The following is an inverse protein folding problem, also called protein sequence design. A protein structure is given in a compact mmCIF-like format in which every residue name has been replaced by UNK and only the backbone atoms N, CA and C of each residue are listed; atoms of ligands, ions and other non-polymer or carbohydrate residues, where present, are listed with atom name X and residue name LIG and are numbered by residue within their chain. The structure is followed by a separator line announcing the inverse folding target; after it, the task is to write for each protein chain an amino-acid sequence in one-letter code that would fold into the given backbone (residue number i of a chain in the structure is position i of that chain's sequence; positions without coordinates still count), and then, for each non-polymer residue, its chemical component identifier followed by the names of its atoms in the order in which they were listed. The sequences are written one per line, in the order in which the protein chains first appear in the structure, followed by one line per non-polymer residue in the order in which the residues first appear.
data_IF_793407575690
#
_entry.id   IF_793407575690
#
_cell.length_a   1.000
_cell.length_b   1.000
_cell.length_c   1.000
_cell.angle_alpha   90.00
_cell.angle_beta   90.00
_cell.angle_gamma   90.00
#
_symmetry.space_group_name_H-M   'P 1'
#
loop_
_entity.id
_entity.type
_entity.pdbx_description
1 polymer ?
#
# COMPACT_ATOMS: atom_id res chain seq x y z
N UNK A 1 41.50 -28.02 18.38
CA UNK A 1 41.08 -27.47 17.07
C UNK A 1 39.71 -26.97 16.45
N UNK A 2 38.80 -28.45 16.80
CA UNK A 2 37.51 -28.84 15.87
C UNK A 2 36.52 -28.09 17.11
N UNK A 3 36.67 -28.00 17.60
CA UNK A 3 35.60 -27.29 19.05
C UNK A 3 35.27 -26.07 18.73
N UNK A 4 37.05 -25.34 18.07
CA UNK A 4 36.07 -23.71 17.69
C UNK A 4 36.15 -23.28 16.08
N UNK A 5 35.88 -24.28 15.48
CA UNK A 5 35.58 -24.70 13.84
C UNK A 5 34.02 -24.30 14.11
N UNK A 6 33.22 -25.45 15.10
CA UNK A 6 31.96 -25.55 15.27
C UNK A 6 31.00 -24.23 16.07
N UNK A 7 32.15 -23.62 16.91
CA UNK A 7 31.43 -22.23 17.49
C UNK A 7 31.45 -21.35 16.89
N UNK A 8 32.33 -20.86 15.84
CA UNK A 8 32.53 -20.33 14.74
C UNK A 8 31.21 -20.60 13.36
N UNK A 9 30.78 -21.06 13.26
CA UNK A 9 29.85 -21.81 12.29
C UNK A 9 28.15 -21.36 13.21
N UNK A 10 28.20 -21.43 14.26
CA UNK A 10 27.37 -21.30 15.05
C UNK A 10 26.88 -19.59 15.70
N UNK A 11 28.32 -18.75 15.80
CA UNK A 11 27.98 -17.30 15.70
C UNK A 11 27.09 -16.42 14.48
N UNK A 12 25.74 -17.08 15.00
CA UNK A 12 24.45 -16.16 14.92
C UNK A 12 24.96 -14.08 14.73
N UNK A 13 25.30 -13.79 13.70
CA UNK A 13 25.97 -12.70 13.72
C UNK A 13 24.44 -11.86 14.38
N UNK A 14 24.70 -11.35 15.72
CA UNK A 14 23.56 -10.54 16.44
C UNK A 14 22.90 -9.63 15.79
N UNK A 15 23.37 -9.27 14.81
CA UNK A 15 22.47 -8.18 14.11
C UNK A 15 22.49 -8.94 12.57
N UNK A 16 21.19 -8.24 12.02
CA UNK A 16 21.01 -8.72 10.46
C UNK A 16 21.84 -8.17 10.10
N UNK A 17 22.30 -8.69 8.68
CA UNK A 17 23.47 -7.65 7.16
C UNK A 17 22.06 -6.40 7.21
N UNK A 18 22.98 -5.31 6.53
CA UNK A 18 22.42 -4.17 6.29
C UNK A 18 21.33 -4.27 5.46
N UNK A 19 22.11 -4.80 4.30
CA UNK A 19 21.05 -4.83 3.21
C UNK A 19 19.22 -5.95 3.93
N UNK A 20 19.42 -6.63 4.44
CA UNK A 20 18.38 -7.48 4.90
C UNK A 20 17.27 -6.48 5.99
N UNK A 21 18.12 -5.58 6.45
CA UNK A 21 17.00 -4.42 7.33
C UNK A 21 16.87 -3.60 6.60
N UNK A 22 17.40 -3.28 5.60
CA UNK A 22 16.92 -2.44 4.26
C UNK A 22 15.94 -2.83 3.67
N UNK A 23 15.97 -4.48 3.07
CA UNK A 23 14.51 -5.03 2.72
C UNK A 23 13.73 -5.01 3.74
N UNK A 24 14.30 -4.95 4.88
CA UNK A 24 12.76 -5.33 6.03
C UNK A 24 12.20 -4.55 5.99
N UNK A 25 13.00 -2.96 6.00
CA UNK A 25 11.98 -1.48 6.18
C UNK A 25 11.44 -1.30 5.35
N UNK A 26 11.94 -1.49 3.58
CA UNK A 26 10.93 -1.62 2.59
C UNK A 26 9.70 -1.91 2.60
N UNK A 27 9.70 -3.63 2.90
CA UNK A 27 8.34 -4.46 3.19
C UNK A 27 7.51 -3.67 4.06
N UNK A 28 7.96 -3.43 4.82
CA UNK A 28 7.47 -3.06 6.02
C UNK A 28 6.30 -1.30 5.22
N UNK A 29 6.60 -0.58 4.78
CA UNK A 29 6.47 0.12 4.29
C UNK A 29 5.42 0.45 3.36
N UNK A 30 6.01 -0.28 2.31
CA UNK A 30 4.77 -0.92 1.62
C UNK A 30 3.24 -1.37 1.90
N UNK A 31 3.47 -2.21 2.74
CA UNK A 31 2.53 -2.87 3.56
C UNK A 31 1.77 -1.84 4.00
N UNK A 32 2.06 -0.77 4.76
CA UNK A 32 1.36 0.28 5.15
C UNK A 32 1.03 0.66 4.35
N UNK A 33 1.21 1.56 2.96
CA UNK A 33 1.37 2.10 2.03
C UNK A 33 -0.52 1.29 1.88
N UNK A 34 -0.20 -0.07 1.55
CA UNK A 34 -1.55 -1.01 0.61
C UNK A 34 -2.54 -0.70 2.12
N UNK A 35 -2.52 -0.52 3.18
CA UNK A 35 -2.77 -0.60 4.14
C UNK A 35 -3.99 0.47 4.30
N UNK A 36 -2.98 1.81 4.22
CA UNK A 36 -3.75 3.02 4.08
C UNK A 36 -4.51 3.10 2.85
N UNK A 37 -4.07 2.43 1.82
CA UNK A 37 -5.12 2.56 0.56
C UNK A 37 -6.26 1.45 0.81
N UNK A 38 -6.14 0.37 1.48
CA UNK A 38 -7.47 -0.55 2.05
C UNK A 38 -8.49 0.34 2.48
N UNK A 39 -7.72 1.17 3.60
CA UNK A 39 -8.70 1.75 4.57
C UNK A 39 -8.97 3.10 3.71
N UNK A 40 -8.72 3.94 3.26
CA UNK A 40 -9.35 4.56 2.36
C UNK A 40 -10.32 4.46 1.47
N UNK A 41 -10.29 3.21 0.49
CA UNK A 41 -10.73 2.59 -0.10
C UNK A 41 -12.45 2.48 0.74
N UNK A 42 -12.69 1.10 2.07
CA UNK A 42 -13.44 1.28 2.84
C UNK A 42 -14.46 2.53 3.15
N UNK A 43 -13.04 3.57 3.80
CA UNK A 43 -14.05 4.84 4.09
C UNK A 43 -14.77 5.21 3.51
N UNK A 44 -14.45 5.36 1.73
CA UNK A 44 -15.27 5.86 1.25
C UNK A 44 -16.18 5.09 0.82
N UNK A 45 -16.68 3.80 0.36
CA UNK A 45 -17.51 2.88 0.26
C UNK A 45 -18.30 2.83 1.34
N UNK A 46 -18.31 3.27 2.69
CA UNK A 46 -19.12 2.96 3.63
C UNK A 46 -19.75 4.53 3.44
N UNK A 47 -19.07 5.65 3.47
CA UNK A 47 -19.68 7.30 3.42
C UNK A 47 -20.72 6.90 2.18
N UNK A 48 -20.13 6.47 1.03
CA UNK A 48 -21.10 6.34 0.36
C UNK A 48 -22.94 5.71 0.52
N UNK A 49 -22.54 4.56 1.19
CA UNK A 49 -23.49 3.46 1.85
C UNK A 49 -24.15 4.34 2.78
N UNK A 50 -23.73 5.43 3.83
CA UNK A 50 -24.66 5.97 4.56
C UNK A 50 -24.94 6.65 4.41
N UNK A 51 -24.66 7.97 3.46
CA UNK A 51 -25.56 8.57 2.85
C UNK A 51 -26.50 8.57 1.77
N UNK A 52 -26.39 7.31 1.61
CA UNK A 52 -27.05 6.77 0.82
C UNK A 52 -28.21 6.32 1.39
N UNK A 53 -27.81 5.66 2.95
CA UNK A 53 -29.13 4.95 3.10
C UNK A 53 -29.73 6.44 4.33
N UNK A 54 -29.37 7.29 4.32
CA UNK A 54 -29.78 8.53 4.98
C UNK A 54 -30.33 9.16 3.78
N UNK A 55 -30.07 9.66 2.72
CA UNK A 55 -30.94 9.99 1.59
C UNK A 55 -32.37 9.31 1.02
N UNK A 56 -32.19 8.02 1.32
CA UNK A 56 -33.14 7.24 1.03
C UNK A 56 -34.52 7.08 2.11
N UNK A 57 -33.91 7.76 3.22
CA UNK A 57 -34.93 7.99 5.07
C UNK A 57 -35.60 9.42 4.41
N UNK A 58 -35.06 10.26 4.55
CA UNK A 58 -35.96 11.19 3.74
C UNK A 58 -36.17 11.53 2.94
N UNK A 59 -37.17 10.44 2.07
CA UNK A 59 -37.70 10.29 0.94
C UNK A 59 -39.49 10.65 1.65
N UNK A 60 -39.83 11.65 1.21
CA UNK A 60 -41.24 11.69 2.06
C UNK A 60 -42.38 11.75 0.57
N UNK A 61 -41.85 12.11 -0.60
CA UNK A 61 -42.81 12.33 -1.42
C UNK A 61 -42.10 12.07 -2.99
N UNK A 62 -43.16 12.43 -4.12
CA UNK A 62 -42.55 11.98 -5.07
C UNK A 62 -41.25 12.94 -5.87
N UNK A 63 -41.32 14.01 -5.18
CA UNK A 63 -40.17 14.92 -5.52
C UNK A 63 -38.66 14.90 -5.03
N UNK A 64 -38.57 14.17 -3.69
CA UNK A 64 -37.62 14.25 -2.73
C UNK A 64 -37.58 12.06 -3.86
N UNK A 65 -38.43 11.33 -3.94
CA UNK A 65 -37.74 10.13 -4.69
C UNK A 65 -37.03 10.57 -6.55
N UNK A 66 -37.41 11.54 -6.74
CA UNK A 66 -37.10 12.20 -8.15
C UNK A 66 -35.82 12.77 -7.98
N UNK A 67 -35.50 13.59 -6.51
CA UNK A 67 -34.28 14.07 -6.22
C UNK A 67 -33.04 13.17 -6.10
N UNK A 68 -33.43 12.00 -5.04
CA UNK A 68 -32.94 10.72 -4.68
C UNK A 68 -32.10 10.06 -6.26
N UNK A 69 -33.26 9.53 -7.20
CA UNK A 69 -32.87 9.16 -8.51
C UNK A 69 -31.82 10.01 -9.28
N UNK A 70 -32.01 11.54 -9.79
CA UNK A 70 -30.95 12.27 -9.73
C UNK A 70 -29.62 12.70 -9.68
N UNK A 71 -29.53 12.06 -7.68
CA UNK A 71 -28.24 11.71 -6.95
C UNK A 71 -27.45 10.24 -7.11
N UNK A 72 -28.37 9.44 -7.82
CA UNK A 72 -27.75 8.22 -8.13
C UNK A 72 -26.70 8.19 -9.30
N UNK A 73 -26.86 9.21 -10.38
CA UNK A 73 -26.17 9.38 -11.52
C UNK A 73 -24.77 10.13 -10.79
N UNK A 74 -24.98 10.98 -10.01
CA UNK A 74 -23.96 11.55 -9.29
C UNK A 74 -22.72 11.00 -8.59
N UNK A 75 -22.84 9.78 -7.44
CA UNK A 75 -22.16 9.14 -7.05
C UNK A 75 -21.86 7.70 -7.95
N UNK A 76 -22.47 7.38 -9.28
CA UNK A 76 -21.90 6.79 -10.05
C UNK A 76 -20.58 7.41 -10.88
N UNK A 77 -20.44 8.83 -11.15
CA UNK A 77 -19.78 9.65 -11.31
C UNK A 77 -18.20 9.71 -10.31
N UNK A 78 -19.32 9.52 -9.14
CA UNK A 78 -18.15 9.72 -7.49
C UNK A 78 -17.28 8.41 -7.85
N UNK A 79 -18.12 7.49 -7.86
CA UNK A 79 -17.60 6.20 -7.81
C UNK A 79 -16.72 6.07 -9.28
N UNK A 80 -17.01 6.25 -10.27
CA UNK A 80 -15.94 6.15 -10.70
C UNK A 80 -14.47 7.09 -10.94
N UNK A 81 -14.75 8.12 -10.57
CA UNK A 81 -13.68 9.28 -10.13
C UNK A 81 -12.54 8.14 -9.15
N UNK A 82 -12.89 7.88 -8.25
CA UNK A 82 -12.65 6.93 -7.24
C UNK A 82 -11.36 5.92 -8.03
N UNK A 83 -12.22 5.65 -8.67
CA UNK A 83 -12.00 4.36 -9.72
C UNK A 83 -10.33 4.48 -10.12
N UNK A 84 -10.61 5.46 -10.84
CA UNK A 84 -9.80 6.06 -11.77
C UNK A 84 -8.21 6.24 -10.61
N UNK A 85 -8.76 7.28 -9.58
CA UNK A 85 -7.55 7.59 -8.61
C UNK A 85 -7.25 6.21 -8.32
N UNK A 86 -7.85 5.20 -7.64
CA UNK A 86 -7.47 4.50 -7.06
C UNK A 86 -6.38 3.72 -7.93
N UNK A 87 -6.66 3.06 -9.18
CA UNK A 87 -5.45 2.63 -10.20
C UNK A 87 -4.29 3.64 -10.54
N UNK A 88 -4.79 5.04 -10.19
CA UNK A 88 -3.20 5.65 -10.63
C UNK A 88 -2.62 5.74 -9.36
N UNK A 89 -2.79 5.38 -7.89
CA UNK A 89 -2.26 5.43 -6.64
C UNK A 89 -1.66 4.11 -6.71
N UNK A 90 -2.42 3.12 -7.30
CA UNK A 90 -1.90 1.74 -7.29
C UNK A 90 -0.61 1.58 -8.08
N UNK A 91 -0.50 2.30 -9.33
CA UNK A 91 0.19 2.12 -10.23
C UNK A 91 1.12 3.26 -9.71
N UNK A 92 1.33 3.81 -8.81
CA UNK A 92 2.16 4.50 -8.07
C UNK A 92 2.54 3.77 -7.29
N UNK A 93 1.99 2.83 -6.08
CA UNK A 93 2.89 2.25 -5.31
C UNK A 93 3.55 1.26 -5.78
N UNK A 94 3.22 0.62 -7.20
CA UNK A 94 4.31 -0.76 -7.71
C UNK A 94 5.21 -0.03 -8.73
N UNK A 95 5.38 1.42 -9.24
CA UNK A 95 6.40 1.82 -9.62
C UNK A 95 7.28 2.09 -8.18
N UNK A 96 6.71 2.99 -7.45
CA UNK A 96 8.03 2.84 -5.87
C UNK A 96 8.66 1.73 -5.35
N UNK A 97 8.05 1.11 -5.29
CA UNK A 97 8.22 -0.59 -4.98
C UNK A 97 9.19 -1.00 -5.96
N UNK A 98 8.93 -0.85 -7.56
CA UNK A 98 10.31 -1.48 -8.39
C UNK A 98 11.18 -0.24 -8.19
N UNK A 99 11.49 0.87 -8.18
CA UNK A 99 12.49 1.71 -7.82
C UNK A 99 13.21 1.54 -6.99
N UNK A 100 12.56 1.17 -5.15
CA UNK A 100 12.90 1.08 -4.01
C UNK A 100 13.72 -0.09 -3.96
N UNK A 101 12.89 -1.51 -4.87
CA UNK A 101 13.97 -2.61 -5.51
C UNK A 101 15.51 -2.82 -5.89
N UNK A 102 14.89 -1.69 -7.44
CA UNK A 102 16.02 -1.47 -7.71
C UNK A 102 17.24 -0.85 -7.23
N UNK A 103 17.10 -0.08 -6.66
CA UNK A 103 17.79 0.63 -5.29
C UNK A 103 18.63 -0.92 -4.24
N UNK A 104 17.96 -1.17 -3.65
CA UNK A 104 18.36 -2.10 -2.61
C UNK A 104 19.26 -3.11 -3.78
N UNK A 105 19.20 -3.37 -4.88
CA UNK A 105 19.60 -4.26 -5.65
C UNK A 105 21.37 -3.92 -5.97
N UNK A 106 21.30 -2.39 -6.70
CA UNK A 106 22.33 -1.53 -6.79
C UNK A 106 23.23 -1.65 -5.38
N UNK A 107 22.87 -0.98 -3.92
CA UNK A 107 23.21 -0.81 -2.83
C UNK A 107 23.98 -2.33 -2.31
N UNK A 108 23.15 -2.91 -2.76
CA UNK A 108 24.06 -4.44 -2.37
C UNK A 108 25.21 -4.95 -3.27
N UNK A 109 25.01 -4.75 -4.49
CA UNK A 109 25.60 -4.94 -5.78
C UNK A 109 27.10 -4.17 -5.23
N UNK A 110 27.03 -2.76 -4.97
CA UNK A 110 28.09 -1.99 -4.79
C UNK A 110 28.83 -2.58 -3.51
N UNK A 111 28.54 -2.67 -2.74
CA UNK A 111 28.91 -3.45 -1.27
C UNK A 111 29.31 -4.59 -1.44
N UNK A 112 28.96 -5.72 -2.72
CA UNK A 112 29.45 -6.68 -2.95
C UNK A 112 31.25 -6.61 -3.47
N UNK A 113 30.74 -5.35 -4.73
CA UNK A 113 32.52 -5.30 -5.33
C UNK A 113 33.28 -5.18 -4.36
N UNK A 114 33.94 -5.76 -4.11
CA UNK A 114 35.55 -5.46 -3.59
C UNK A 114 35.79 -4.21 -3.71
N UNK A 115 36.30 -3.56 -2.45
CA UNK A 115 36.82 -2.09 -3.01
C UNK A 115 38.30 -2.90 -3.88
N UNK A 116 38.42 -2.87 -5.14
CA UNK A 116 39.86 -2.99 -5.60
C UNK A 116 40.74 -1.75 -5.30
N UNK A 117 41.05 -1.46 -4.28
CA UNK A 117 42.43 -0.47 -4.40
C UNK A 117 42.94 -0.97 -3.24
#
# INVERSE_FOLDING_TARGET
MIINLFSKALETPQTLPEPLIKANRLFIGNMESILIFQMNALKFYLDIGINQLRAAAEITDLASLQDFCKRQAEIAQTVQRKLMNDARIMSDMTARFKTEMDHLTQATLEEALPKAA
#
